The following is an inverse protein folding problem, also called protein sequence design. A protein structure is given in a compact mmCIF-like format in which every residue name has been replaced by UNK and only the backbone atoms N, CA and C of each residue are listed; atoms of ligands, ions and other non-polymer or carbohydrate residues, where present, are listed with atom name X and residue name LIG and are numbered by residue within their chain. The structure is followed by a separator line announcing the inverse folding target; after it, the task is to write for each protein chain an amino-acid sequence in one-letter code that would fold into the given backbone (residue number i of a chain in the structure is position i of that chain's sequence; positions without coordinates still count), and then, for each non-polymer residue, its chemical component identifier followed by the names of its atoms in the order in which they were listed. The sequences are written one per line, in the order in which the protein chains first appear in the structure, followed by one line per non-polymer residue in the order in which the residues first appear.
data_IF_293646504329
#
_entry.id   IF_293646504329
#
_cell.length_a   1.000
_cell.length_b   1.000
_cell.length_c   1.000
_cell.angle_alpha   90.00
_cell.angle_beta   90.00
_cell.angle_gamma   90.00
#
_symmetry.space_group_name_H-M   'P 1'
#
loop_
_entity.id
_entity.type
_entity.pdbx_description
1 polymer ?
#
# COMPACT_ATOMS: atom_id res chain seq x y z
N UNK A 1 3.46 14.23 -7.58
CA UNK A 1 3.30 13.15 -6.62
C UNK A 1 2.61 12.20 -6.82
N UNK A 2 2.44 10.82 -6.70
CA UNK A 2 1.71 9.57 -6.42
C UNK A 2 1.51 9.13 -5.26
N UNK A 3 -0.06 9.12 -5.20
CA UNK A 3 -0.88 8.72 -3.63
C UNK A 3 -0.79 7.02 -3.77
N UNK A 4 -0.45 6.41 -3.13
CA UNK A 4 -0.64 4.80 -3.64
C UNK A 4 -1.66 4.22 -2.05
N UNK A 5 -2.51 3.51 -2.17
CA UNK A 5 -3.70 3.28 -0.92
C UNK A 5 -4.02 1.45 -1.04
N UNK A 6 -3.50 1.31 0.22
CA UNK A 6 -3.92 -0.07 0.49
C UNK A 6 -4.82 -0.54 1.00
N UNK A 7 -6.12 -1.15 0.81
CA UNK A 7 -7.12 -0.71 0.89
C UNK A 7 -7.50 -2.66 1.33
N UNK A 8 -7.39 -3.18 2.43
CA UNK A 8 -7.12 -4.32 3.08
C UNK A 8 -8.74 -4.78 4.00
N UNK A 9 -9.14 -5.45 3.71
CA UNK A 9 -10.62 -5.53 3.79
C UNK A 9 -10.09 -7.10 5.40
N UNK A 10 -10.43 -6.53 6.51
CA UNK A 10 -9.35 -7.52 7.65
C UNK A 10 -10.44 -7.62 8.72
N UNK A 11 -10.25 -8.79 9.61
CA UNK A 11 -11.37 -8.62 10.97
C UNK A 11 -10.79 -7.36 12.05
N UNK A 12 -11.46 -7.04 12.48
CA UNK A 12 -11.32 -5.86 13.68
C UNK A 12 -10.02 -6.28 14.83
N UNK A 13 -10.16 -7.36 14.85
CA UNK A 13 -9.16 -8.28 16.24
C UNK A 13 -8.06 -8.63 15.20
N UNK A 14 -7.56 -8.54 14.34
CA UNK A 14 -6.12 -8.85 13.28
C UNK A 14 -5.41 -7.70 13.18
N UNK A 15 -6.09 -6.63 12.92
CA UNK A 15 -5.79 -5.19 12.42
C UNK A 15 -4.30 -4.80 13.22
N UNK A 16 -4.21 -5.67 14.72
CA UNK A 16 -2.87 -5.14 15.16
C UNK A 16 -1.74 -5.99 14.52
N UNK A 17 -1.55 -7.40 14.34
CA UNK A 17 -1.28 -8.47 13.73
C UNK A 17 -0.80 -7.87 11.84
N UNK A 18 -1.47 -6.97 11.26
CA UNK A 18 -1.22 -6.61 9.96
C UNK A 18 -0.53 -5.33 10.75
N UNK A 19 -0.41 -4.23 11.50
CA UNK A 19 0.31 -3.50 11.74
C UNK A 19 1.70 -3.97 12.40
N UNK A 20 1.86 -4.94 12.92
CA UNK A 20 3.25 -5.31 13.28
C UNK A 20 3.69 -5.96 12.34
N UNK A 21 3.16 -6.55 11.13
CA UNK A 21 4.13 -7.18 10.16
C UNK A 21 4.83 -5.89 9.21
N UNK A 22 3.61 -4.76 8.95
CA UNK A 22 4.07 -3.47 8.92
C UNK A 22 5.37 -3.15 9.18
N UNK A 23 5.40 -2.93 10.26
CA UNK A 23 6.38 -2.39 11.35
C UNK A 23 7.31 -3.24 10.97
N UNK A 24 7.66 -4.11 11.22
CA UNK A 24 8.73 -5.33 11.52
C UNK A 24 9.20 -5.79 10.01
N UNK A 25 8.28 -5.55 8.53
CA UNK A 25 8.85 -6.60 7.79
C UNK A 25 8.98 -5.55 6.36
N UNK A 26 7.77 -4.87 6.62
CA UNK A 26 7.90 -3.86 5.56
C UNK A 26 8.16 -2.44 5.44
N UNK A 27 8.42 -1.73 6.70
CA UNK A 27 8.64 -0.08 6.84
C UNK A 27 10.41 -0.19 6.96
N UNK A 28 11.24 -1.29 7.31
CA UNK A 28 12.24 -1.35 7.43
C UNK A 28 12.89 -1.00 5.81
N UNK A 29 12.51 -1.14 4.80
CA UNK A 29 13.04 -1.28 3.48
C UNK A 29 11.97 -0.03 2.40
N UNK A 30 11.05 0.35 3.04
CA UNK A 30 9.87 1.02 2.37
C UNK A 30 10.86 2.43 1.74
N UNK A 31 11.75 3.50 2.46
CA UNK A 31 12.28 4.51 2.37
C UNK A 31 13.32 4.30 0.91
N UNK A 32 13.93 2.93 0.72
CA UNK A 32 14.98 2.82 0.12
C UNK A 32 14.30 2.15 -1.53
N UNK A 33 12.57 1.96 -1.50
CA UNK A 33 12.29 1.53 -2.68
C UNK A 33 11.19 3.02 -3.21
N UNK A 34 11.89 4.18 -2.06
CA UNK A 34 11.44 5.77 -2.59
C UNK A 34 9.61 5.95 -2.07
N UNK A 35 9.10 4.85 -1.46
CA UNK A 35 8.08 5.24 -0.65
C UNK A 35 8.02 6.23 0.51
N UNK A 36 7.38 6.71 0.55
CA UNK A 36 6.64 8.06 2.22
C UNK A 36 5.87 7.20 2.69
N UNK A 37 5.74 6.70 4.09
CA UNK A 37 4.29 6.84 4.50
C UNK A 37 3.54 7.57 4.84
N UNK A 38 2.42 7.78 4.72
CA UNK A 38 1.59 8.83 4.60
C UNK A 38 0.30 8.40 5.67
N UNK A 39 -0.03 7.71 5.98
CA UNK A 39 -1.33 7.33 6.86
C UNK A 39 -1.54 5.98 6.92
N UNK A 40 -2.33 6.18 7.98
CA UNK A 40 -3.15 4.49 8.55
C UNK A 40 -4.61 4.68 8.97
N UNK A 41 -5.57 3.78 8.36
CA UNK A 41 -6.54 4.60 8.98
C UNK A 41 -7.51 2.95 8.95
N UNK A 42 -8.62 3.55 9.59
CA UNK A 42 -9.65 2.38 9.60
C UNK A 42 -11.13 2.79 9.71
N UNK A 43 -11.89 2.02 8.85
CA UNK A 43 -12.85 2.57 8.79
C UNK A 43 -14.05 1.18 8.64
N UNK A 44 -15.45 1.27 9.67
CA UNK A 44 -15.69 2.52 10.08
C UNK A 44 -14.92 2.51 11.43
N UNK A 45 -14.98 3.73 11.80
CA UNK A 45 -14.51 4.14 13.10
C UNK A 45 -14.84 3.23 14.39
N UNK A 46 -15.54 2.09 14.13
CA UNK A 46 -15.79 1.21 15.45
C UNK A 46 -15.44 0.08 14.62
N UNK A 47 -15.19 -1.37 15.88
CA UNK A 47 -15.90 -2.31 15.64
C UNK A 47 -17.16 -2.96 15.17
N UNK A 48 -18.08 -2.84 14.75
CA UNK A 48 -19.06 -3.68 14.35
C UNK A 48 -19.18 -5.34 14.33
N UNK A 49 -20.06 -5.90 15.02
CA UNK A 49 -20.30 -6.89 15.25
C UNK A 49 -20.36 -7.63 14.10
N UNK A 50 -19.68 -9.25 14.17
CA UNK A 50 -19.83 -9.93 12.79
C UNK A 50 -19.39 -9.26 11.51
N UNK A 51 -18.82 -7.87 11.00
CA UNK A 51 -18.54 -7.29 10.31
C UNK A 51 -17.08 -7.10 10.03
N UNK A 52 -16.62 -7.11 8.63
CA UNK A 52 -15.09 -6.84 8.42
C UNK A 52 -14.65 -5.34 8.84
N UNK A 53 -13.42 -4.61 9.48
CA UNK A 53 -13.00 -3.66 9.27
C UNK A 53 -12.44 -3.71 8.05
N UNK A 54 -12.09 -2.00 7.35
CA UNK A 54 -11.20 -1.86 5.88
C UNK A 54 -10.11 -0.99 6.55
N UNK A 55 -8.84 -1.77 6.43
CA UNK A 55 -7.40 -1.13 6.75
C UNK A 55 -6.90 -0.64 5.52
N UNK A 56 -7.28 0.97 5.63
CA UNK A 56 -6.03 1.52 4.82
C UNK A 56 -5.02 2.09 5.10
N UNK A 57 -4.03 1.69 4.07
CA UNK A 57 -2.43 1.80 4.16
C UNK A 57 -2.19 3.30 3.26
N UNK A 58 -1.56 4.26 3.47
CA UNK A 58 -1.56 5.39 2.15
C UNK A 58 0.06 5.54 2.13
N UNK A 59 0.92 5.85 1.24
CA UNK A 59 2.20 5.82 0.62
C UNK A 59 1.98 7.01 -0.06
N UNK A 60 3.25 7.71 -0.42
CA UNK A 60 3.60 8.76 -1.72
C UNK A 60 4.56 8.51 -2.70
N UNK A 61 5.05 8.48 -3.68
CA UNK A 61 6.16 8.13 -4.26
C UNK A 61 6.26 9.41 -5.23
N UNK A 62 7.31 10.25 -5.67
CA UNK A 62 7.51 11.20 -5.93
C UNK A 62 6.63 11.45 -7.81
N UNK A 63 6.46 10.91 -8.41
CA UNK A 63 5.73 10.89 -9.46
C UNK A 63 5.78 9.17 -10.16
N UNK A 64 5.14 9.08 -11.09
CA UNK A 64 4.82 7.72 -11.95
C UNK A 64 6.29 6.80 -12.58
N UNK A 65 7.23 7.50 -12.68
CA UNK A 65 8.30 6.98 -13.10
C UNK A 65 8.78 5.77 -11.57
N UNK A 66 8.99 6.74 -10.61
CA UNK A 66 9.45 6.86 -9.06
C UNK A 66 8.67 5.36 -8.43
N UNK A 67 7.21 5.45 -9.51
CA UNK A 67 5.90 4.17 -9.24
C UNK A 67 6.70 2.84 -9.76
N UNK A 68 7.05 2.92 -10.88
CA UNK A 68 7.34 1.90 -11.89
C UNK A 68 8.93 1.31 -11.52
N UNK A 69 9.50 2.54 -10.69
CA UNK A 69 11.04 2.31 -10.35
C UNK A 69 10.84 1.14 -9.01
N UNK A 70 9.86 1.33 -7.74
CA UNK A 70 9.53 1.00 -6.80
C UNK A 70 9.48 -0.07 -7.07
N UNK A 71 8.01 -0.42 -7.78
CA UNK A 71 7.66 -2.34 -8.46
C UNK A 71 8.82 -3.13 -8.71
N UNK A 72 9.77 -2.22 -9.99
CA UNK A 72 10.84 -3.03 -10.34
C UNK A 72 12.31 -3.65 -8.81
N UNK A 73 11.67 -2.96 -7.98
CA UNK A 73 12.47 -3.13 -6.54
C UNK A 73 11.94 -3.88 -5.09
N UNK A 74 10.77 -4.44 -5.88
CA UNK A 74 10.02 -5.62 -5.04
C UNK A 74 11.06 -6.66 -5.09
N UNK A 75 11.37 -7.44 -4.00
CA UNK A 75 12.15 -8.26 -3.48
C UNK A 75 11.41 -9.36 -2.51
N UNK A 76 12.06 -10.00 -2.16
CA UNK A 76 11.37 -11.33 -1.64
C UNK A 76 11.08 -10.83 0.03
N UNK A 77 11.91 -10.25 0.71
CA UNK A 77 10.90 -9.52 2.15
C UNK A 77 9.56 -8.99 1.25
N UNK A 78 9.33 -8.21 0.70
CA UNK A 78 8.14 -7.59 -0.28
C UNK A 78 7.03 -8.45 -0.28
N UNK A 79 7.68 -9.57 -1.27
CA UNK A 79 6.08 -10.56 -1.53
C UNK A 79 5.85 -11.28 -0.33
N UNK A 80 7.43 -11.87 0.64
CA UNK A 80 7.02 -12.57 2.49
C UNK A 80 5.91 -11.63 2.93
N UNK A 81 5.76 -10.86 3.18
CA UNK A 81 5.19 -9.47 3.91
C UNK A 81 3.73 -9.66 3.28
N UNK A 82 3.50 -9.33 1.80
CA UNK A 82 2.12 -9.68 1.29
C UNK A 82 1.50 -10.83 1.35
N UNK A 83 2.26 -11.44 0.82
CA UNK A 83 1.92 -12.91 1.68
C UNK A 83 1.62 -13.41 3.06
N UNK A 84 2.10 -13.22 3.97
CA UNK A 84 1.71 -12.99 5.36
C UNK A 84 0.17 -11.95 5.20
N UNK A 85 0.27 -11.08 5.14
CA UNK A 85 -1.02 -10.35 4.71
C UNK A 85 -1.85 -10.94 4.50
N UNK A 86 -2.08 -11.30 3.12
CA UNK A 86 -2.85 -11.95 2.40
C UNK A 86 -3.76 -13.71 3.47
N UNK A 87 -2.82 -14.11 4.65
CA UNK A 87 -3.41 -15.15 5.23
C UNK A 87 -4.29 -14.50 6.87
N UNK A 88 -3.86 -13.08 6.37
CA UNK A 88 -4.66 -12.72 7.88
C UNK A 88 -5.59 -11.78 7.46
N UNK A 89 -6.01 -11.29 6.26
CA UNK A 89 -7.22 -10.64 5.84
C UNK A 89 -8.12 -11.47 4.70
N UNK A 90 -9.05 -10.99 4.28
CA UNK A 90 -10.44 -11.58 3.56
C UNK A 90 -9.99 -11.06 2.08
N UNK A 91 -9.80 -10.02 2.05
CA UNK A 91 -9.51 -9.31 0.65
C UNK A 91 -8.21 -7.93 0.76
N UNK A 92 -7.50 -7.77 -0.64
CA UNK A 92 -7.02 -6.40 -0.44
C UNK A 92 -6.64 -5.81 -1.58
N UNK A 93 -6.69 -4.55 -2.25
CA UNK A 93 -6.92 -4.39 -3.50
C UNK A 93 -5.97 -2.74 -3.12
N UNK A 94 -5.05 -2.10 -4.00
CA UNK A 94 -4.13 -1.31 -4.21
C UNK A 94 -4.21 -0.42 -5.51
N UNK A 95 -4.74 0.64 -4.96
CA UNK A 95 -4.94 1.95 -6.08
C UNK A 95 -3.86 3.03 -6.30
N UNK A 96 -3.57 3.41 -6.99
CA UNK A 96 -2.35 4.19 -7.46
C UNK A 96 -2.87 5.60 -8.04
N UNK A 97 -2.81 6.30 -7.72
CA UNK A 97 -3.49 7.91 -8.05
C UNK A 97 -2.53 9.53 -8.33
N UNK A 98 -2.98 10.17 -9.73
CA UNK A 98 -2.43 10.43 -9.31
C UNK A 98 -3.38 12.29 -9.09
N UNK A 99 -2.82 13.60 -9.06
CA UNK A 99 -3.56 14.48 -8.91
C UNK A 99 -4.86 14.83 -10.11
N UNK A 100 -6.04 14.93 -10.03
CA UNK A 100 -6.70 14.84 -11.23
C UNK A 100 -6.23 16.26 -11.89
N UNK A 101 -5.95 17.32 -11.29
CA UNK A 101 -5.30 18.68 -12.00
C UNK A 101 -4.16 18.57 -12.83
N UNK A 102 -3.43 17.35 -12.30
CA UNK A 102 -2.36 16.99 -13.16
C UNK A 102 -2.54 16.75 -14.62
N UNK A 103 -1.38 17.14 -15.44
CA UNK A 103 -1.44 16.28 -16.69
C UNK A 103 -1.15 14.96 -16.75
N UNK A 104 -2.40 14.11 -17.24
CA UNK A 104 -1.55 13.03 -17.38
C UNK A 104 -1.10 12.59 -18.57
N UNK A 105 -0.06 11.92 -17.70
CA UNK A 105 1.44 11.25 -18.83
C UNK A 105 0.77 9.81 -19.70
N UNK A 106 1.11 9.86 -20.95
CA UNK A 106 0.92 8.87 -21.84
C UNK A 106 1.62 7.52 -21.21
N UNK A 107 1.17 6.17 -21.28
CA UNK A 107 1.33 5.38 -20.31
C UNK A 107 3.14 4.88 -21.06
N UNK A 108 3.03 4.94 -22.42
CA UNK A 108 4.58 4.93 -23.34
C UNK A 108 5.69 5.87 -23.02
N UNK A 109 5.38 7.07 -22.29
CA UNK A 109 6.13 7.66 -21.88
C UNK A 109 6.65 7.37 -20.29
N UNK A 110 5.79 6.29 -19.71
CA UNK A 110 6.17 6.09 -17.92
C UNK A 110 6.83 4.97 -18.62
N UNK A 111 6.36 3.83 -18.71
CA UNK A 111 7.43 2.49 -18.93
C UNK A 111 8.48 2.69 -19.51
N UNK A 112 9.09 3.60 -19.97
CA UNK A 112 11.05 4.07 -20.51
C UNK A 112 11.28 3.90 -19.15
N UNK A 113 10.91 4.53 -18.10
CA UNK A 113 10.99 4.88 -17.14
C UNK A 113 11.50 3.67 -15.99
N UNK A 114 11.01 2.33 -16.33
CA UNK A 114 10.44 1.40 -15.35
C UNK A 114 11.87 0.04 -15.37
#
# INVERSE_FOLDING_TARGET
MIQIVDEITVAPERIPDVLALLRDRYLPGHAARGLTAAGRWVSPPVAVPEQPSTLWLTWHVADAPSYYRMRALTDGDVVAFWMAVDALCDARRRHVMTDADAPLPALTEVDHAA
#
